data_IF_051834963117
#
_entry.id   IF_051834963117
#
_cell.length_a   1.000
_cell.length_b   1.000
_cell.length_c   1.000
_cell.angle_alpha   90.00
_cell.angle_beta   90.00
_cell.angle_gamma   90.00
#
_symmetry.space_group_name_H-M   'P 1'
#
loop_
_entity.id
_entity.type
_entity.pdbx_description
1 polymer ?
#
# COMPACT_ATOMS: atom_id res chain seq x y z
N UNK A 1 -10.74 -0.22 9.50
CA UNK A 1 -9.50 -0.47 9.99
C UNK A 1 -10.32 -1.27 11.66
N UNK A 2 -11.50 -1.26 12.24
CA UNK A 2 -11.72 -1.70 13.30
C UNK A 2 -11.83 -3.91 13.24
N UNK A 3 -12.53 -4.11 12.53
CA UNK A 3 -12.17 -5.70 11.75
C UNK A 3 -10.31 -5.89 11.66
N UNK A 4 -9.97 -5.57 10.93
CA UNK A 4 -8.32 -5.34 10.07
C UNK A 4 -7.76 -5.14 11.78
N UNK A 5 -7.71 -4.54 12.79
CA UNK A 5 -6.85 -3.86 13.74
C UNK A 5 -7.41 -4.79 15.03
N UNK A 6 -8.62 -5.38 15.36
CA UNK A 6 -9.20 -5.76 16.74
C UNK A 6 -9.31 -7.26 16.34
N UNK A 7 -9.68 -8.05 14.91
CA UNK A 7 -9.50 -9.19 15.21
C UNK A 7 -7.90 -10.47 14.70
N UNK A 8 -7.03 -9.22 14.78
CA UNK A 8 -5.46 -9.79 14.42
C UNK A 8 -5.42 -10.12 12.63
N UNK A 9 -6.21 -9.55 12.06
CA UNK A 9 -6.43 -10.49 10.62
C UNK A 9 -5.80 -9.55 9.89
N UNK A 10 -4.89 -8.14 10.31
CA UNK A 10 -4.41 -7.24 9.63
C UNK A 10 -2.91 -7.67 9.71
N UNK A 11 -2.65 -8.28 11.51
CA UNK A 11 -1.29 -8.82 11.54
C UNK A 11 -0.74 -10.03 11.07
N UNK A 12 -1.73 -11.05 10.93
CA UNK A 12 -1.88 -12.38 10.22
C UNK A 12 -1.60 -11.98 8.63
N UNK A 13 -2.11 -11.56 7.91
CA UNK A 13 -2.18 -11.07 6.68
C UNK A 13 -1.04 -10.73 6.36
N UNK A 14 -0.09 -9.56 7.26
CA UNK A 14 1.20 -8.66 6.68
C UNK A 14 2.50 -10.03 6.93
N UNK A 15 2.10 -10.89 8.57
CA UNK A 15 2.52 -11.69 8.48
C UNK A 15 2.95 -12.90 7.59
N UNK A 16 1.69 -13.42 7.09
CA UNK A 16 1.84 -14.12 6.01
C UNK A 16 2.15 -13.79 4.37
N UNK A 17 2.11 -12.38 4.04
CA UNK A 17 2.43 -11.76 2.62
C UNK A 17 4.08 -12.03 3.11
N UNK A 18 4.52 -11.67 4.26
CA UNK A 18 5.98 -11.28 4.09
C UNK A 18 6.63 -12.66 4.86
N UNK A 19 5.93 -13.97 4.76
CA UNK A 19 6.68 -15.14 5.29
C UNK A 19 7.61 -15.67 4.20
N UNK A 20 8.89 -15.98 4.29
CA UNK A 20 9.94 -16.15 3.39
C UNK A 20 10.26 -14.84 2.78
N UNK A 21 10.16 -14.01 3.15
CA UNK A 21 10.21 -13.00 2.57
C UNK A 21 12.32 -12.51 3.00
N UNK A 22 13.13 -12.15 1.67
CA UNK A 22 14.60 -11.65 1.55
C UNK A 22 14.77 -10.22 2.06
N UNK A 23 15.79 -9.63 2.30
CA UNK A 23 16.34 -8.77 2.18
C UNK A 23 15.88 -7.70 1.26
N UNK A 24 16.55 -8.68 0.05
CA UNK A 24 15.66 -8.43 -1.63
C UNK A 24 14.34 -8.38 -1.90
N UNK A 25 13.65 -8.98 -1.91
CA UNK A 25 11.98 -8.89 -1.81
C UNK A 25 10.95 -8.75 -0.93
N UNK A 26 11.98 -8.15 0.16
CA UNK A 26 10.90 -7.28 1.15
C UNK A 26 10.07 -6.11 0.65
N UNK A 27 10.85 -5.06 0.55
CA UNK A 27 10.27 -3.98 -0.12
C UNK A 27 9.73 -4.31 -1.27
N UNK A 28 9.60 -5.13 -2.33
CA UNK A 28 8.54 -5.70 -3.68
C UNK A 28 7.44 -6.06 -2.90
N UNK A 29 7.43 -6.63 -2.19
CA UNK A 29 6.30 -7.63 -1.37
C UNK A 29 5.57 -6.15 -0.69
N UNK A 30 5.86 -5.53 0.31
CA UNK A 30 5.57 -4.72 0.54
C UNK A 30 4.96 -3.58 -0.18
N UNK A 31 5.38 -3.07 -1.51
CA UNK A 31 4.66 -2.26 -2.31
C UNK A 31 3.33 -2.68 -2.50
N UNK A 32 3.06 -4.18 -2.91
CA UNK A 32 1.69 -5.38 -3.64
C UNK A 32 1.33 -5.43 -2.86
N UNK A 33 1.44 -5.48 -1.51
CA UNK A 33 1.14 -5.52 -0.12
C UNK A 33 0.08 -4.24 0.16
N UNK A 34 0.74 -3.66 0.08
CA UNK A 34 0.05 -1.60 -0.11
C UNK A 34 -0.91 -1.50 -0.72
N UNK A 35 -0.28 -2.05 -2.01
CA UNK A 35 -1.62 -1.57 -3.23
C UNK A 35 -3.37 -2.81 -2.97
N UNK A 36 -3.00 -3.93 -1.95
CA UNK A 36 -3.72 -4.73 -1.74
C UNK A 36 -4.78 -4.17 -1.10
N UNK A 37 -3.77 -4.18 0.52
CA UNK A 37 -4.66 -3.86 1.95
C UNK A 37 -5.10 -2.77 1.35
N UNK A 38 -4.46 -1.76 1.06
CA UNK A 38 -5.62 -0.35 0.30
C UNK A 38 -6.71 -0.34 0.33
N UNK A 39 -6.92 -1.42 -0.96
CA UNK A 39 -8.99 -1.56 -1.22
C UNK A 39 -9.49 -2.11 0.36
N UNK A 40 -9.03 -2.51 1.03
CA UNK A 40 -9.78 -3.28 2.63
C UNK A 40 -9.61 -1.92 3.47
N UNK A 41 -8.48 -1.07 3.43
CA UNK A 41 -8.17 0.07 4.64
C UNK A 41 -8.00 1.16 3.57
N UNK A 42 -9.02 1.87 3.22
CA UNK A 42 -8.56 3.53 2.15
C UNK A 42 -8.22 4.46 3.22
N UNK A 43 -6.85 4.33 3.71
CA UNK A 43 -6.69 5.42 4.62
C UNK A 43 -5.19 5.11 5.03
N UNK A 44 -4.06 5.74 3.94
CA UNK A 44 -2.70 5.59 4.33
C UNK A 44 -2.49 5.50 6.11
N UNK A 45 -2.46 6.70 6.71
CA UNK A 45 -2.30 5.88 7.82
C UNK A 45 -2.99 4.81 8.97
N UNK A 46 -4.19 4.85 8.78
CA UNK A 46 -4.70 3.56 9.01
C UNK A 46 -4.10 2.64 8.51
N UNK A 47 -3.77 1.68 7.14
CA UNK A 47 -3.57 0.57 6.65
C UNK A 47 -2.12 0.76 7.70
N UNK A 48 -1.06 1.98 7.84
CA UNK A 48 -0.07 1.42 8.58
C UNK A 48 -0.26 1.28 10.06
N UNK A 49 -1.28 1.66 10.73
CA UNK A 49 -1.35 1.14 11.78
C UNK A 49 -1.45 -0.39 11.98
N UNK A 50 -2.78 -0.89 11.27
CA UNK A 50 -2.43 -2.45 11.17
C UNK A 50 -1.08 -2.98 10.99
N UNK A 51 -0.86 -2.69 9.57
CA UNK A 51 0.35 -3.50 9.02
C UNK A 51 1.57 -3.26 9.41
N UNK A 52 1.76 -1.67 9.54
CA UNK A 52 3.36 -1.32 9.55
C UNK A 52 4.11 -1.99 10.82
N UNK A 53 3.54 -2.62 12.02
CA UNK A 53 4.32 -3.22 13.18
C UNK A 53 4.85 -4.43 12.68
N UNK A 54 3.75 -5.46 12.04
CA UNK A 54 4.23 -6.85 11.35
C UNK A 54 5.51 -6.46 10.46
N UNK A 55 5.56 -5.27 9.32
CA UNK A 55 6.14 -5.65 8.19
C UNK A 55 7.29 -4.90 8.73
N UNK A 56 7.61 -3.81 10.28
CA UNK A 56 8.67 -3.40 10.67
C UNK A 56 9.66 -4.65 11.67
N UNK A 57 8.91 -5.17 12.07
CA UNK A 57 9.26 -6.32 13.08
C UNK A 57 10.31 -7.47 11.53
N UNK A 58 9.27 -7.29 10.51
CA UNK A 58 9.96 -8.65 9.76
C UNK A 58 11.31 -7.79 9.00
N UNK A 59 11.36 -6.39 8.73
CA UNK A 59 12.40 -6.10 8.48
C UNK A 59 13.64 -5.54 9.41
N UNK A 60 13.14 -5.89 10.96
CA UNK A 60 14.52 -5.63 12.03
C UNK A 60 14.75 -6.89 12.15
N UNK A 61 14.07 -7.95 11.88
CA UNK A 61 14.52 -9.61 12.03
C UNK A 61 15.16 -9.89 10.48
N UNK A 62 15.00 -9.62 9.43
CA UNK A 62 16.00 -9.76 8.23
C UNK A 62 17.20 -8.59 8.23
N UNK A 63 17.12 -7.85 9.43
CA UNK A 63 18.80 -6.97 9.07
C UNK A 63 19.29 -7.08 10.32
N UNK A 64 18.56 -7.79 11.48
CA UNK A 64 19.65 -7.89 13.10
C UNK A 64 21.01 -8.24 12.60
N UNK A 65 21.80 -8.51 11.43
CA UNK A 65 23.49 -8.86 11.47
C UNK A 65 23.89 -7.49 10.83
N UNK A 66 22.69 -6.33 10.17
CA UNK A 66 23.67 -5.52 9.49
C UNK A 66 23.66 -3.73 10.56
N UNK A 67 24.63 -3.39 10.59
CA UNK A 67 24.74 -2.17 11.12
C UNK A 67 23.32 -1.11 11.86
N UNK A 68 23.18 -0.65 12.71
CA UNK A 68 22.50 0.29 12.98
C UNK A 68 21.87 1.06 11.78
N UNK A 69 22.68 2.01 11.13
CA UNK A 69 22.49 2.61 10.04
C UNK A 69 21.77 2.07 8.67
N UNK A 70 22.10 0.68 8.61
CA UNK A 70 21.52 0.18 7.13
C UNK A 70 20.59 -0.72 7.79
N UNK A 71 20.06 -1.22 9.07
CA UNK A 71 19.00 -1.49 9.41
C UNK A 71 17.67 0.23 9.51
N UNK A 72 17.98 1.17 9.83
CA UNK A 72 17.09 2.36 9.79
C UNK A 72 17.12 2.39 8.44
N UNK A 73 17.49 2.74 7.48
CA UNK A 73 17.55 2.69 5.87
C UNK A 73 17.00 1.74 5.41
N UNK A 74 16.52 0.41 5.82
CA UNK A 74 15.92 -0.79 5.25
C UNK A 74 14.67 -0.57 5.69
N UNK A 75 14.47 -0.40 6.84
CA UNK A 75 13.23 -0.18 7.60
C UNK A 75 12.06 1.48 7.08
N UNK A 76 13.03 2.20 6.57
CA UNK A 76 12.64 3.44 5.98
C UNK A 76 12.19 2.95 4.73
N UNK A 77 12.66 1.82 4.02
CA UNK A 77 12.53 1.51 2.73
C UNK A 77 11.29 0.67 2.56
N UNK A 78 11.28 0.17 3.51
CA UNK A 78 9.96 -0.61 3.63
C UNK A 78 8.78 -0.15 3.52
N UNK A 79 8.92 1.28 4.73
CA UNK A 79 7.80 1.93 4.93
C UNK A 79 7.31 3.01 3.66
N UNK A 80 8.64 2.86 2.98
CA UNK A 80 7.99 3.82 1.65
C UNK A 80 7.65 3.26 0.77
N UNK A 81 7.81 2.10 0.22
CA UNK A 81 7.34 0.96 -0.43
C UNK A 81 6.13 0.69 -0.21
N UNK A 82 5.21 0.45 1.14
CA UNK A 82 4.22 0.74 1.34
C UNK A 82 3.05 2.00 0.81
N UNK A 83 3.90 3.04 1.44
CA UNK A 83 3.05 4.29 1.17
C UNK A 83 3.06 4.57 -0.44
N UNK A 84 3.95 4.00 -1.46
CA UNK A 84 4.05 3.83 -3.00
C UNK A 84 3.04 3.06 -3.66
N UNK A 85 2.88 1.95 -2.78
CA UNK A 85 1.59 0.39 -3.32
C UNK A 85 0.55 1.44 -2.89
N UNK A 86 0.24 1.44 -1.44
CA UNK A 86 -1.29 2.93 -1.17
C UNK A 86 -1.50 3.83 -2.21
N UNK A 87 -0.12 4.71 -2.77
CA UNK A 87 -0.65 5.76 -3.37
C UNK A 87 -0.86 5.00 -4.77
N UNK A 88 -0.43 4.33 -5.48
CA UNK A 88 -0.29 3.73 -6.81
C UNK A 88 -1.40 3.32 -7.26
N UNK A 89 -1.94 2.11 -6.02
CA UNK A 89 -3.72 1.85 -6.05
C UNK A 89 -4.32 3.07 -5.88
N UNK A 90 -4.51 3.76 -5.37
CA UNK A 90 -5.58 5.40 -5.94
C UNK A 90 -5.70 5.16 -7.09
N UNK A 91 -5.10 5.16 -7.81
CA UNK A 91 -5.34 5.12 -9.30
C UNK A 91 -6.55 4.19 -9.96
N UNK A 92 -6.76 2.71 -9.22
CA UNK A 92 -7.51 2.10 -9.23
C UNK A 92 -8.37 2.32 -8.51
N UNK A 93 -8.50 3.12 -7.53
CA UNK A 93 -9.81 3.55 -6.94
C UNK A 93 -9.86 5.08 -6.34
N UNK A 94 -9.90 5.88 -7.53
CA UNK A 94 -9.69 7.42 -7.93
C UNK A 94 -10.86 8.41 -6.93
N UNK A 95 -10.60 7.73 -5.63
CA UNK A 95 -11.89 8.46 -4.60
C UNK A 95 -11.54 10.26 -4.88
N UNK A 96 -10.23 10.74 -4.77
CA UNK A 96 -9.63 12.15 -4.85
C UNK A 96 -10.85 12.80 -5.74
N UNK A 97 -10.84 11.82 -6.83
CA UNK A 97 -11.48 12.43 -8.40
C UNK A 97 -13.35 12.71 -8.08
N UNK A 98 -13.74 11.90 -7.34
CA UNK A 98 -15.59 11.63 -6.75
C UNK A 98 -16.10 13.15 -7.13
N UNK A 99 -15.05 13.80 -5.99
CA UNK A 99 -15.32 15.42 -6.12
C UNK A 99 -15.46 16.17 -7.03
N UNK A 100 -14.93 16.20 -8.06
CA UNK A 100 -14.21 16.90 -9.17
C UNK A 100 -15.17 16.46 -10.42
N UNK A 101 -15.15 15.07 -10.27
CA UNK A 101 -15.89 14.54 -11.83
C UNK A 101 -17.37 14.99 -12.27
N UNK A 102 -17.86 15.85 -11.23
CA UNK A 102 -19.75 16.02 -11.62
C UNK A 102 -19.28 17.51 -12.22
N UNK A 103 -17.83 18.43 -11.64
CA UNK A 103 -18.20 19.60 -12.18
C UNK A 103 -17.31 19.24 -13.56
N UNK A 104 -16.35 18.81 -13.84
CA UNK A 104 -15.40 18.38 -14.92
C UNK A 104 -16.34 17.93 -16.77
N UNK A 105 -17.42 16.76 -15.78
CA UNK A 105 -18.38 16.11 -16.46
C UNK A 105 -19.86 16.84 -17.22
N UNK A 106 -19.02 18.51 -17.17
CA UNK A 106 -20.60 19.31 -17.52
C UNK A 106 -20.38 19.23 -19.16
N UNK A 107 -21.61 18.81 -19.84
CA UNK A 107 -21.60 19.20 -21.13
C UNK A 107 -21.17 17.55 -22.11
N UNK A 108 -20.35 16.52 -21.00
CA UNK A 108 -19.79 15.84 -21.69
C UNK A 108 -20.47 14.23 -21.43
N UNK A 109 -20.41 12.90 -21.81
CA UNK A 109 -21.12 12.21 -20.77
C UNK A 109 -20.03 10.98 -20.46
N UNK A 110 -18.92 11.42 -19.07
CA UNK A 110 -18.12 10.78 -18.62
C UNK A 110 -18.62 10.16 -17.33
N UNK A 111 -17.84 9.01 -17.25
CA UNK A 111 -19.05 7.89 -16.63
C UNK A 111 -17.51 7.48 -15.46
N UNK A 112 -17.38 7.31 -14.20
CA UNK A 112 -16.46 7.27 -13.14
C UNK A 112 -15.63 5.68 -13.96
N UNK A 113 -16.37 4.38 -14.53
CA UNK A 113 -15.66 4.14 -14.88
C UNK A 113 -14.88 4.14 -16.13
N UNK A 114 -14.92 5.47 -16.96
CA UNK A 114 -14.16 5.85 -17.70
C UNK A 114 -12.62 6.24 -17.71
N UNK A 115 -13.22 6.78 -16.77
CA UNK A 115 -11.68 7.41 -15.84
C UNK A 115 -11.06 6.42 -15.00
N UNK A 116 -11.44 5.52 -14.37
CA UNK A 116 -11.09 4.45 -13.53
C UNK A 116 -10.47 3.24 -14.33
N UNK A 117 -11.15 3.52 -15.73
CA UNK A 117 -10.14 2.64 -16.92
C UNK A 117 -9.42 2.91 -17.66
N UNK A 118 -9.26 4.46 -17.56
CA UNK A 118 -8.11 4.91 -18.23
C UNK A 118 -6.56 4.92 -17.20
N UNK A 119 -7.19 4.68 -15.97
CA UNK A 119 -5.94 5.06 -14.65
C UNK A 119 -5.41 3.61 -14.51
N UNK A 120 -6.19 2.64 -15.27
CA UNK A 120 -5.43 1.11 -15.31
C UNK A 120 -3.78 1.29 -15.49
N UNK A 121 -4.05 1.68 -17.30
CA UNK A 121 -2.84 2.17 -17.84
C UNK A 121 -1.31 2.63 -16.71
N UNK A 122 -1.64 4.02 -15.95
CA UNK A 122 -0.55 4.30 -15.20
C UNK A 122 -0.38 3.73 -13.93
N UNK A 123 -1.48 3.42 -13.48
CA UNK A 123 -1.03 2.15 -12.44
C UNK A 123 -0.25 0.90 -12.44
N UNK A 124 -0.31 0.45 -14.16
CA UNK A 124 0.41 -0.85 -14.05
C UNK A 124 1.69 -0.13 -14.64
N UNK A 125 1.74 1.21 -15.25
CA UNK A 125 3.44 1.57 -15.64
C UNK A 125 3.98 2.08 -14.12
N UNK A 126 3.39 2.23 -13.33
CA UNK A 126 4.02 3.06 -11.51
C UNK A 126 4.07 2.17 -10.68
N UNK A 127 3.85 0.74 -11.07
CA UNK A 127 4.45 -0.60 -10.39
C UNK A 127 5.56 -1.01 -10.72
#
# INVERSE_FOLDING_TARGET
MGIMMFSGLGANLSSWMSAGASIQSLPFITLLSGSLIHFAIPSAGGEWAVIGPALTETALKLTETLPAEQVKAFVSRVAMATAYGETTSNLLQPFFLLIILPIMGVGVQIHTRDVMGFLVIPFIYSL
#
